data_IF_039557567201
#
_entry.id   IF_039557567201
#
_cell.length_a   1.000
_cell.length_b   1.000
_cell.length_c   1.000
_cell.angle_alpha   90.00
_cell.angle_beta   90.00
_cell.angle_gamma   90.00
#
_symmetry.space_group_name_H-M   'P 1'
#
loop_
_entity.id
_entity.type
_entity.pdbx_description
1 polymer ?
#
# COMPACT_ATOMS: atom_id res chain seq x y z
N UNK A 1 10.09 11.59 -3.34
CA UNK A 1 9.81 9.89 -3.09
C UNK A 1 9.16 9.54 -3.48
N UNK A 2 9.14 8.25 -4.05
CA UNK A 2 8.32 6.84 -4.35
C UNK A 2 7.79 6.23 -3.13
N UNK A 3 6.70 6.41 -2.72
CA UNK A 3 5.90 6.21 -1.34
C UNK A 3 4.58 5.33 -2.08
N UNK A 4 4.69 3.94 -1.01
CA UNK A 4 4.02 2.99 -1.33
C UNK A 4 2.58 2.90 -0.21
N UNK A 5 1.58 2.70 -0.46
CA UNK A 5 0.37 2.30 0.81
C UNK A 5 -0.02 1.12 0.70
N UNK A 6 -0.41 0.28 1.27
CA UNK A 6 -0.99 -0.85 1.40
C UNK A 6 -2.53 -0.08 1.89
N UNK A 7 -3.78 -1.14 1.19
CA UNK A 7 -5.17 -0.68 0.88
C UNK A 7 -5.68 -1.01 2.16
N UNK A 8 -5.93 -2.29 2.81
CA UNK A 8 -6.73 -3.11 3.71
C UNK A 8 -5.88 -3.31 4.61
N UNK A 9 -6.06 -2.97 5.84
CA UNK A 9 -5.61 -2.48 7.49
C UNK A 9 -3.95 -1.57 7.64
N UNK A 10 -4.03 -0.85 6.63
CA UNK A 10 -3.32 0.29 6.49
C UNK A 10 -3.77 1.78 5.59
N UNK A 11 -4.49 1.96 4.60
CA UNK A 11 -4.72 3.12 4.33
C UNK A 11 -6.41 3.27 4.70
N UNK A 12 -7.07 1.82 5.12
CA UNK A 12 -8.54 1.71 5.63
C UNK A 12 -8.52 1.71 7.30
N UNK A 13 -7.31 1.60 7.59
CA UNK A 13 -7.36 1.31 9.13
C UNK A 13 -7.65 2.61 10.20
N UNK A 14 -7.61 3.90 9.52
CA UNK A 14 -7.89 4.99 10.34
C UNK A 14 -7.66 6.11 9.14
N UNK A 15 -8.96 6.06 8.74
CA UNK A 15 -9.00 7.55 7.25
C UNK A 15 -8.80 8.60 7.46
N UNK A 16 -9.27 9.16 8.57
CA UNK A 16 -9.21 10.05 9.09
C UNK A 16 -7.80 10.77 9.14
N UNK A 17 -6.80 9.84 9.81
CA UNK A 17 -5.69 10.11 9.68
C UNK A 17 -4.62 9.79 8.45
N UNK A 18 -4.86 8.35 7.82
CA UNK A 18 -4.27 8.14 6.68
C UNK A 18 -4.83 8.74 5.36
N UNK A 19 -5.87 9.05 4.90
CA UNK A 19 -5.96 9.73 3.84
C UNK A 19 -5.86 11.03 4.17
N UNK A 20 -6.15 12.24 4.81
CA UNK A 20 -5.20 13.23 4.87
C UNK A 20 -3.86 13.54 4.73
N UNK A 21 -3.23 12.38 5.32
CA UNK A 21 -1.35 12.03 5.44
C UNK A 21 -1.22 11.94 3.82
N UNK A 22 -2.12 10.79 3.17
CA UNK A 22 -1.58 10.30 1.30
C UNK A 22 -1.69 11.69 0.80
N UNK A 23 -2.69 12.84 0.98
CA UNK A 23 -2.78 14.07 0.23
C UNK A 23 -2.31 14.73 0.59
N UNK A 24 -1.55 15.11 1.34
CA UNK A 24 -0.33 15.59 2.48
C UNK A 24 0.60 15.56 1.01
N UNK A 25 1.34 14.06 1.42
CA UNK A 25 2.50 13.35 0.55
C UNK A 25 2.12 14.08 -0.64
N UNK A 26 0.92 13.53 -1.25
CA UNK A 26 0.56 13.60 -2.92
C UNK A 26 0.87 15.39 -3.32
N UNK A 27 0.35 16.13 -2.56
CA UNK A 27 0.41 17.70 -2.75
C UNK A 27 1.99 17.87 -2.91
N UNK A 28 2.71 17.41 -2.09
CA UNK A 28 4.23 17.57 -1.79
C UNK A 28 5.01 17.16 -3.50
N UNK A 29 4.30 16.75 -3.77
CA UNK A 29 4.75 16.62 -5.60
C UNK A 29 5.93 14.80 -5.38
N UNK A 30 5.25 13.67 -4.22
CA UNK A 30 5.87 12.82 -4.22
C UNK A 30 5.08 11.54 -5.24
N UNK A 31 5.80 10.76 -5.89
CA UNK A 31 5.54 9.82 -6.52
C UNK A 31 4.21 8.66 -5.61
N UNK A 32 3.28 8.35 -5.62
CA UNK A 32 2.44 7.70 -5.06
C UNK A 32 2.03 6.55 -5.75
N UNK A 33 1.86 5.30 -4.83
CA UNK A 33 1.98 4.18 -5.36
C UNK A 33 0.57 3.69 -4.40
N UNK A 34 -0.10 2.96 -4.80
CA UNK A 34 -1.20 1.91 -4.28
C UNK A 34 -0.65 -0.07 -4.45
N UNK A 35 -0.10 0.06 -3.67
CA UNK A 35 0.39 -1.44 -3.28
C UNK A 35 -0.43 -2.89 -2.73
N UNK A 36 -1.63 -3.39 -3.86
CA UNK A 36 -2.53 -4.15 -2.74
C UNK A 36 -2.96 -5.25 -3.28
N UNK A 37 -3.20 -6.24 -2.67
CA UNK A 37 -3.96 -7.54 -2.99
C UNK A 37 -4.94 -7.69 -3.61
N UNK A 38 -5.57 -7.58 -4.81
CA UNK A 38 -6.63 -7.74 -5.28
C UNK A 38 -7.24 -9.88 -5.73
N UNK A 39 -8.65 -9.87 -5.30
CA UNK A 39 -9.04 -11.10 -5.67
C UNK A 39 -9.35 -11.11 -7.12
N UNK A 40 -10.48 -10.08 -7.60
CA UNK A 40 -11.22 -9.87 -8.59
C UNK A 40 -10.88 -8.29 -9.03
N UNK A 41 -11.85 -8.10 -10.67
CA UNK A 41 -11.50 -6.67 -10.84
C UNK A 41 -12.77 -5.70 -10.22
N UNK A 42 -13.65 -6.65 -9.48
CA UNK A 42 -14.08 -5.28 -8.86
C UNK A 42 -13.88 -5.06 -7.56
N UNK A 43 -12.97 -5.85 -6.82
CA UNK A 43 -12.10 -5.26 -5.86
C UNK A 43 -11.03 -4.05 -5.98
N UNK A 44 -10.48 -4.43 -7.42
CA UNK A 44 -9.56 -3.26 -8.01
C UNK A 44 -10.71 -2.12 -8.29
N UNK A 45 -11.37 -2.23 -8.90
CA UNK A 45 -12.44 -1.23 -9.14
C UNK A 45 -12.80 -0.51 -8.09
N UNK A 46 -13.42 -0.91 -6.80
CA UNK A 46 -13.20 -0.39 -5.56
C UNK A 46 -12.63 0.27 -5.00
N UNK A 47 -11.52 0.07 -4.98
CA UNK A 47 -9.80 0.13 -4.47
C UNK A 47 -9.54 1.98 -5.27
N UNK A 48 -9.80 1.46 -6.85
CA UNK A 48 -9.44 2.88 -7.45
C UNK A 48 -10.80 4.33 -6.95
N UNK A 49 -12.22 3.29 -7.10
CA UNK A 49 -13.15 4.18 -6.87
C UNK A 49 -13.01 5.50 -5.18
N UNK A 50 -12.48 4.26 -4.28
CA UNK A 50 -12.16 4.89 -3.37
C UNK A 50 -11.20 5.93 -3.17
N UNK A 51 -10.22 5.73 -4.33
CA UNK A 51 -8.66 6.45 -4.14
C UNK A 51 -9.19 8.22 -4.99
N UNK A 52 -10.29 7.73 -5.81
CA UNK A 52 -10.86 9.09 -6.67
C UNK A 52 -11.70 9.45 -5.78
N UNK A 53 -12.82 9.40 -4.95
CA UNK A 53 -13.57 9.75 -3.85
C UNK A 53 -12.82 10.71 -2.63
N UNK A 54 -11.52 10.08 -2.49
CA UNK A 54 -10.78 10.72 -1.65
C UNK A 54 -10.03 11.96 -1.75
N UNK A 55 -9.52 12.10 -3.23
CA UNK A 55 -9.00 13.12 -3.95
C UNK A 55 -7.65 12.40 -3.81
N UNK A 56 -7.54 10.94 -3.90
CA UNK A 56 -5.95 10.63 -4.28
C UNK A 56 -6.05 9.71 -5.76
N UNK A 57 -6.62 10.40 -6.89
CA UNK A 57 -6.43 9.99 -7.72
C UNK A 57 -4.97 9.57 -8.60
N UNK A 58 -4.26 10.88 -8.35
CA UNK A 58 -3.21 10.56 -8.96
C UNK A 58 -2.07 9.35 -8.33
N UNK A 59 -2.47 8.63 -7.69
CA UNK A 59 -1.83 7.24 -7.27
C UNK A 59 -1.76 6.02 -8.48
N UNK A 60 -0.61 5.84 -8.64
CA UNK A 60 -0.13 4.50 -9.71
C UNK A 60 -0.92 3.70 -8.80
N UNK A 61 -2.37 2.67 -9.21
CA UNK A 61 -1.92 1.43 -8.62
C UNK A 61 -1.63 0.52 -9.15
N UNK A 62 -0.69 -0.26 -8.62
CA UNK A 62 -0.11 -1.58 -8.62
C UNK A 62 -0.95 -2.99 -7.97
N UNK A 63 -1.94 -3.51 -8.38
CA UNK A 63 -2.41 -4.56 -7.93
C UNK A 63 -1.75 -5.49 -7.73
N UNK A 64 -1.59 -6.25 -7.09
CA UNK A 64 -1.03 -7.81 -6.71
C UNK A 64 -2.39 -8.81 -7.16
N UNK A 65 -2.23 -9.70 -8.15
CA UNK A 65 -3.43 -10.40 -8.01
C UNK A 65 -3.23 -11.91 -7.26
N UNK A 66 -4.43 -12.19 -6.24
CA UNK A 66 -4.30 -13.42 -5.75
C UNK A 66 -5.39 -14.48 -5.94
N UNK A 67 -5.60 -15.52 -6.09
CA UNK A 67 -6.34 -16.33 -6.32
C UNK A 67 -6.67 -17.52 -5.45
N UNK A 68 -7.62 -16.76 -3.98
CA UNK A 68 -7.70 -17.74 -3.07
C UNK A 68 -7.45 -17.31 -1.72
N UNK A 69 -7.57 -18.35 -0.59
CA UNK A 69 -7.32 -18.41 0.75
C UNK A 69 -5.86 -18.90 1.02
N UNK A 70 -5.28 -19.47 -0.06
CA UNK A 70 -3.90 -19.72 0.05
C UNK A 70 -2.77 -19.09 -0.31
N UNK A 71 -3.04 -17.74 -0.88
CA UNK A 71 -2.28 -16.83 -1.16
C UNK A 71 -1.73 -16.09 -0.36
N UNK A 72 -1.46 -15.92 0.82
CA UNK A 72 -1.06 -14.91 1.70
C UNK A 72 0.15 -14.99 1.76
N UNK A 73 0.71 -16.11 1.64
CA UNK A 73 2.09 -16.08 1.32
C UNK A 73 2.76 -15.36 0.21
N UNK A 74 2.09 -15.68 -1.21
CA UNK A 74 1.84 -14.84 -2.56
C UNK A 74 2.18 -13.46 -2.13
N UNK A 75 1.00 -12.94 -1.70
CA UNK A 75 1.89 -11.39 -1.08
C UNK A 75 2.79 -11.48 -0.27
N UNK A 76 3.05 -11.76 0.93
CA UNK A 76 4.51 -12.16 1.65
C UNK A 76 5.65 -11.74 0.41
N UNK A 77 5.49 -12.68 -0.74
CA UNK A 77 6.59 -12.56 -1.73
C UNK A 77 6.64 -11.51 -3.12
N UNK A 78 5.21 -11.22 -3.56
CA UNK A 78 5.28 -10.22 -4.33
C UNK A 78 5.21 -9.05 -3.35
N UNK A 79 4.72 -8.53 -3.40
CA UNK A 79 4.40 -7.10 -2.48
C UNK A 79 5.98 -6.44 -2.16
N UNK A 80 6.74 -7.58 -1.52
CA UNK A 80 8.18 -6.77 -1.30
C UNK A 80 8.91 -6.87 -2.56
N UNK A 81 9.04 -7.23 -3.74
CA UNK A 81 9.47 -7.68 -5.43
C UNK A 81 8.83 -6.44 -5.69
N UNK A 82 7.67 -6.15 -5.77
CA UNK A 82 7.14 -5.15 -6.20
C UNK A 82 7.39 -3.52 -5.40
N UNK A 83 7.71 -3.95 -4.48
CA UNK A 83 8.74 -2.82 -3.79
C UNK A 83 10.19 -2.18 -4.34
N UNK A 84 10.60 -3.31 -4.34
CA UNK A 84 11.84 -3.15 -5.13
C UNK A 84 11.79 -2.92 -6.51
N UNK A 85 11.30 -3.46 -7.39
CA UNK A 85 11.11 -3.08 -8.84
C UNK A 85 10.64 -1.73 -8.76
N UNK A 86 9.60 -1.05 -7.91
CA UNK A 86 9.55 0.25 -7.75
C UNK A 86 10.61 1.28 -7.48
N UNK A 87 11.17 0.57 -6.65
CA UNK A 87 12.40 1.43 -5.62
C UNK A 87 11.60 1.76 -4.52
N UNK A 88 10.85 1.81 -4.25
CA UNK A 88 9.78 2.62 -3.22
C UNK A 88 10.69 2.57 -1.97
N UNK A 89 10.72 4.28 -1.86
CA UNK A 89 11.61 4.57 -0.56
C UNK A 89 10.88 4.56 0.77
N UNK A 90 9.42 4.70 0.73
CA UNK A 90 8.59 4.72 2.15
C UNK A 90 7.76 3.71 2.03
N UNK A 91 7.26 2.58 2.59
CA UNK A 91 6.33 1.60 2.24
C UNK A 91 5.17 1.51 3.95
N UNK A 92 4.16 1.80 3.92
CA UNK A 92 3.26 2.11 4.16
C UNK A 92 2.50 0.62 4.43
N UNK A 93 2.14 -0.10 5.38
CA UNK A 93 2.03 -1.76 5.38
C UNK A 93 1.62 -2.20 6.82
N UNK A 94 0.61 -3.06 6.96
CA UNK A 94 0.26 -3.41 8.37
C UNK A 94 0.55 -4.90 8.46
N UNK A 95 0.78 -5.24 7.51
CA UNK A 95 1.13 -7.36 7.75
C UNK A 95 2.92 -7.46 7.89
N UNK A 96 2.99 -7.89 9.10
CA UNK A 96 4.18 -8.46 9.75
C UNK A 96 5.22 -9.13 8.67
N UNK A 97 4.47 -9.98 7.87
CA UNK A 97 5.06 -11.12 7.12
C UNK A 97 5.45 -9.97 5.82
N UNK A 98 4.72 -9.17 4.97
CA UNK A 98 5.04 -8.29 4.04
C UNK A 98 6.32 -7.68 4.52
N UNK A 99 6.02 -6.60 6.00
CA UNK A 99 7.28 -5.80 6.22
C UNK A 99 8.95 -6.50 6.53
N UNK A 100 8.71 -7.74 6.55
CA UNK A 100 9.88 -9.25 6.51
C UNK A 100 10.22 -9.11 5.76
N UNK A 101 9.92 -9.48 4.57
CA UNK A 101 9.82 -10.22 3.39
C UNK A 101 10.27 -8.11 2.60
N UNK A 102 10.19 -7.29 2.82
CA UNK A 102 10.68 -5.70 2.23
C UNK A 102 11.71 -5.40 2.82
N UNK A 103 12.13 -5.64 4.04
CA UNK A 103 13.51 -5.72 4.79
C UNK A 103 14.04 -6.51 4.27
N UNK A 104 14.01 -7.53 3.73
CA UNK A 104 14.97 -8.80 3.19
C UNK A 104 15.14 -8.52 1.81
N UNK A 105 14.69 -7.53 1.53
CA UNK A 105 14.86 -7.81 -0.27
C UNK A 105 14.80 -6.27 -0.82
N UNK A 106 14.50 -4.91 -0.05
CA UNK A 106 14.33 -4.13 -0.29
C UNK A 106 15.14 -2.93 1.16
N UNK A 107 15.98 -3.24 1.54
CA UNK A 107 16.62 -2.72 3.01
C UNK A 107 16.41 -1.35 3.01
N UNK A 108 16.80 -0.69 1.97
CA UNK A 108 16.43 0.66 2.04
C UNK A 108 14.76 1.84 1.98
N UNK A 109 14.27 0.84 2.16
CA UNK A 109 12.86 1.00 2.09
C UNK A 109 12.31 1.17 3.79
N UNK A 110 11.76 2.54 3.78
CA UNK A 110 11.48 2.76 5.37
C UNK A 110 10.24 2.18 5.10
N UNK A 111 9.87 1.01 6.12
CA UNK A 111 8.91 0.91 6.61
C UNK A 111 7.72 1.47 7.88
N UNK A 112 6.67 2.46 7.52
CA UNK A 112 6.05 2.47 8.48
C UNK A 112 4.28 1.59 8.78
N UNK A 113 4.67 1.03 9.92
CA UNK A 113 3.07 0.25 10.12
C UNK A 113 2.30 1.04 10.99
N UNK A 114 1.49 1.79 10.42
CA UNK A 114 0.22 2.49 11.06
C UNK A 114 -0.46 1.94 12.37
N UNK A 115 -0.66 2.46 13.34
CA UNK A 115 -1.72 2.08 14.64
C UNK A 115 -2.62 2.84 14.20
N UNK A 116 -3.84 1.98 14.94
CA UNK A 116 -5.04 3.49 15.28
C UNK A 116 -4.88 4.08 16.39
N UNK A 117 -4.35 5.10 16.27
CA UNK A 117 -4.80 6.34 16.95
C UNK A 117 -5.08 5.90 18.88
N UNK A 118 -5.00 6.14 20.04
CA UNK A 118 -5.51 5.94 21.13
C UNK A 118 -6.12 7.53 21.03
N UNK A 119 -7.41 7.37 21.28
CA UNK A 119 -8.69 8.65 21.07
C UNK A 119 -8.26 9.48 23.02
#
# INVERSE_FOLDING_TARGET
MRIAFDFDGTLTLDEDRMVPLARSLMAQGHKMFLLSVVQNPEEAERKAQFLFDNGLSDFTPSFVQAYGEGDYKECAEIKPQRCRDLGIDVFFEDNDIVIKGVHSISPDTVIVKPSKGSA
#
